data_IF_590140419331
#
_entry.id   IF_590140419331
#
_cell.length_a   1.000
_cell.length_b   1.000
_cell.length_c   1.000
_cell.angle_alpha   90.00
_cell.angle_beta   90.00
_cell.angle_gamma   90.00
#
_symmetry.space_group_name_H-M   'P 1'
#
loop_
_entity.id
_entity.type
_entity.pdbx_description
1 polymer ?
#
# COMPACT_ATOMS: atom_id res chain seq x y z
N UNK A 1 11.89 14.51 0.55
CA UNK A 1 11.41 13.34 0.27
C UNK A 1 10.25 12.53 0.92
N UNK A 2 9.93 13.00 2.24
CA UNK A 2 9.30 12.87 3.21
C UNK A 2 7.94 13.54 2.99
N UNK A 3 7.90 15.22 3.23
CA UNK A 3 6.86 15.16 2.61
C UNK A 3 6.01 14.98 1.52
N UNK A 4 6.32 14.86 0.68
CA UNK A 4 5.37 13.94 -0.97
C UNK A 4 5.05 12.50 -0.42
N UNK A 5 6.01 11.70 0.35
CA UNK A 5 5.50 10.49 1.01
C UNK A 5 4.45 10.75 1.99
N UNK A 6 4.28 11.50 2.87
CA UNK A 6 2.84 11.83 3.58
C UNK A 6 1.81 12.19 2.99
N UNK A 7 1.88 13.21 2.23
CA UNK A 7 0.71 13.33 0.87
C UNK A 7 0.44 12.15 0.55
N UNK A 8 1.25 11.07 -0.11
CA UNK A 8 0.73 10.19 -0.80
C UNK A 8 0.05 8.72 0.19
N UNK A 9 0.40 8.98 1.64
CA UNK A 9 -0.34 8.14 2.54
C UNK A 9 -1.33 8.58 2.79
N UNK A 10 -1.71 10.02 3.23
CA UNK A 10 -2.90 10.91 3.23
C UNK A 10 -3.51 10.84 2.53
N UNK A 11 -3.38 10.93 0.83
CA UNK A 11 -4.46 10.76 -0.18
C UNK A 11 -4.74 9.05 0.08
N UNK A 12 -4.08 7.95 0.43
CA UNK A 12 -4.90 6.97 -0.12
C UNK A 12 -5.19 6.41 1.15
N UNK A 13 -5.20 6.69 2.68
CA UNK A 13 -6.77 7.18 3.50
C UNK A 13 -7.56 7.88 3.31
N UNK A 14 -7.73 8.43 2.65
CA UNK A 14 -8.31 9.97 2.08
C UNK A 14 -9.33 9.07 1.10
N UNK A 15 -9.06 8.00 0.31
CA UNK A 15 -9.32 7.30 -0.80
C UNK A 15 -9.86 6.39 -0.02
N UNK A 16 -9.49 5.30 0.64
CA UNK A 16 -10.47 4.48 1.41
C UNK A 16 -11.24 4.82 1.88
N UNK A 17 -11.21 6.21 2.78
CA UNK A 17 -12.07 6.25 3.48
C UNK A 17 -13.45 6.97 2.31
N UNK A 18 -13.56 7.81 1.80
CA UNK A 18 -14.06 8.39 1.01
C UNK A 18 -14.70 8.01 -0.42
N UNK A 19 -13.92 7.30 -1.18
CA UNK A 19 -13.98 6.63 -2.44
C UNK A 19 -14.10 5.59 -2.50
N UNK A 20 -14.09 4.51 -1.33
CA UNK A 20 -13.60 2.74 -0.97
C UNK A 20 -14.93 2.35 -0.34
N UNK A 21 -16.00 2.84 -0.95
CA UNK A 21 -17.55 1.80 -0.78
C UNK A 21 -17.78 1.85 0.49
N UNK A 22 -18.77 0.97 0.90
CA UNK A 22 -19.45 0.88 2.24
C UNK A 22 -17.94 -0.08 3.03
N UNK A 23 -17.87 0.45 4.38
CA UNK A 23 -17.06 0.12 5.40
C UNK A 23 -17.10 -1.52 4.93
N UNK A 24 -15.96 -2.49 5.18
CA UNK A 24 -15.47 -3.56 4.59
C UNK A 24 -14.81 -3.81 6.13
N UNK A 25 -15.09 -5.19 6.45
CA UNK A 25 -15.62 -6.02 7.89
C UNK A 25 -13.56 -5.77 7.85
N UNK A 26 -13.29 -6.44 9.07
CA UNK A 26 -12.03 -6.37 9.27
C UNK A 26 -10.84 -7.62 8.85
N UNK A 27 -11.56 -8.99 8.25
CA UNK A 27 -11.15 -9.79 7.81
C UNK A 27 -11.68 -9.82 6.32
N UNK A 28 -12.35 -8.97 5.53
CA UNK A 28 -12.57 -8.51 4.27
C UNK A 28 -11.08 -7.94 3.51
N UNK A 29 -11.22 -8.87 2.22
CA UNK A 29 -9.94 -8.20 1.20
C UNK A 29 -10.42 -7.19 0.85
N UNK A 30 -9.19 -6.25 1.05
CA UNK A 30 -9.37 -4.98 -0.32
C UNK A 30 -8.51 -5.09 -0.87
N UNK A 31 -9.13 -4.60 -2.18
CA UNK A 31 -8.42 -4.68 -3.40
C UNK A 31 -7.72 -2.88 -3.29
N UNK A 32 -6.45 -2.68 -3.56
CA UNK A 32 -5.65 -1.31 -3.73
C UNK A 32 -5.02 -1.53 -5.18
N UNK A 33 -4.98 0.19 -6.22
CA UNK A 33 -4.63 -0.26 -7.09
C UNK A 33 -3.66 1.09 -6.83
N UNK A 34 -1.84 0.53 -7.06
CA UNK A 34 -0.92 1.51 -6.06
C UNK A 34 -0.19 1.85 -7.97
N UNK A 35 0.38 3.27 -8.15
CA UNK A 35 1.40 3.50 -9.07
C UNK A 35 2.62 3.25 -8.52
N UNK A 36 3.82 2.12 -9.63
CA UNK A 36 4.70 2.12 -9.17
C UNK A 36 5.63 3.09 -10.61
N UNK A 37 5.56 4.13 -9.92
CA UNK A 37 6.13 5.49 -10.68
C UNK A 37 7.89 5.12 -10.94
N UNK A 38 8.41 5.60 -11.73
CA UNK A 38 9.76 5.59 -12.57
C UNK A 38 11.26 5.68 -11.21
N UNK A 39 10.68 6.72 -10.72
CA UNK A 39 11.65 6.83 -9.08
C UNK A 39 11.84 6.29 -8.32
N UNK A 40 10.92 4.76 -8.73
CA UNK A 40 11.21 3.45 -8.00
C UNK A 40 12.11 2.29 -8.75
N UNK A 41 12.43 2.88 -10.10
CA UNK A 41 12.80 1.93 -10.58
C UNK A 41 14.51 1.74 -10.27
N UNK A 42 15.04 0.37 -10.70
CA UNK A 42 16.47 0.55 -10.46
C UNK A 42 17.69 0.21 -11.71
N UNK A 43 18.57 0.19 -11.56
CA UNK A 43 19.74 0.03 -12.96
C UNK A 43 19.00 -1.25 -13.68
N UNK A 44 18.39 -2.13 -13.23
CA UNK A 44 17.76 -3.21 -14.45
C UNK A 44 16.82 -2.97 -14.35
N UNK A 45 15.89 -1.60 -14.94
CA UNK A 45 14.75 -1.00 -15.32
C UNK A 45 13.25 -1.60 -14.94
N UNK A 46 13.66 -2.73 -13.39
CA UNK A 46 12.63 -2.75 -13.11
C UNK A 46 12.61 -1.76 -11.26
N UNK A 47 11.37 -1.96 -11.22
CA UNK A 47 10.93 -1.67 -9.56
C UNK A 47 11.74 -2.45 -8.73
N UNK A 48 12.51 -1.50 -7.56
CA UNK A 48 13.84 -2.14 -7.02
C UNK A 48 13.34 -3.33 -5.93
N UNK A 49 13.69 -4.37 -5.51
CA UNK A 49 13.02 -5.08 -4.44
C UNK A 49 12.68 -4.45 -3.17
N UNK A 50 13.42 -3.60 -2.62
CA UNK A 50 13.23 -2.22 -1.23
C UNK A 50 11.93 -1.35 -1.52
N UNK A 51 11.59 -0.88 -2.71
CA UNK A 51 10.17 -0.16 -3.41
C UNK A 51 8.93 -0.95 -3.18
N UNK A 52 8.92 -2.59 -3.02
CA UNK A 52 7.82 -2.90 -2.92
C UNK A 52 7.27 -2.90 -1.45
N UNK A 53 7.91 -3.14 -0.54
CA UNK A 53 7.53 -2.46 0.67
C UNK A 53 6.60 -0.78 0.46
N UNK A 54 7.44 -0.22 -0.15
CA UNK A 54 6.14 1.17 -0.37
C UNK A 54 5.35 1.08 -0.65
N UNK A 55 5.34 0.32 -1.56
CA UNK A 55 3.78 -0.42 -2.76
C UNK A 55 2.76 -0.80 -1.73
N UNK A 56 3.58 -1.82 -0.82
CA UNK A 56 2.81 -2.49 0.33
C UNK A 56 2.14 -1.50 0.94
N UNK A 57 2.79 -0.66 1.60
CA UNK A 57 2.09 0.21 2.63
C UNK A 57 1.25 1.23 1.84
N UNK A 58 1.46 1.68 1.15
CA UNK A 58 0.29 2.23 0.32
C UNK A 58 -1.28 1.38 0.11
N UNK A 59 -0.63 0.44 0.09
CA UNK A 59 -2.26 -0.06 -0.05
C UNK A 59 -2.84 -0.55 1.75
N UNK A 60 -2.09 -0.83 2.60
CA UNK A 60 -2.00 -1.04 3.84
C UNK A 60 -2.90 0.22 4.50
N UNK A 61 -1.93 1.50 4.03
CA UNK A 61 -2.51 2.96 4.09
C UNK A 61 -3.95 3.18 3.70
N UNK A 62 -4.39 2.37 2.09
CA UNK A 62 -5.85 2.47 1.52
C UNK A 62 -7.12 1.49 2.44
N UNK A 63 -6.45 0.27 3.00
CA UNK A 63 -6.96 -0.45 3.95
C UNK A 63 -7.31 -0.12 5.12
N UNK A 64 -7.00 0.47 5.63
CA UNK A 64 -6.70 1.34 7.13
C UNK A 64 -7.61 2.21 6.96
N UNK A 65 -8.35 3.04 5.57
CA UNK A 65 -8.81 4.12 5.43
C UNK A 65 -10.21 3.34 4.97
N UNK A 66 -10.73 2.21 4.55
CA UNK A 66 -11.37 1.86 4.20
C UNK A 66 -12.50 1.23 5.14
N UNK A 67 -11.57 0.07 5.83
CA UNK A 67 -12.01 0.01 7.13
C UNK A 67 -11.91 0.47 8.67
N UNK A 68 -11.27 1.92 8.43
CA UNK A 68 -11.79 3.16 9.31
C UNK A 68 -11.24 2.85 10.56
N UNK A 69 -10.02 1.71 10.78
CA UNK A 69 -9.04 1.33 11.44
C UNK A 69 -8.01 2.29 12.12
N UNK A 70 -7.75 2.94 11.37
CA UNK A 70 -7.15 4.82 12.07
C UNK A 70 -7.50 5.25 13.18
N UNK A 71 -9.26 5.73 12.82
CA UNK A 71 -10.07 6.11 14.39
C UNK A 71 -10.24 5.19 15.52
N UNK A 72 -9.91 3.63 14.80
CA UNK A 72 -10.44 2.18 16.34
C UNK A 72 -9.05 2.62 16.62
N UNK A 73 -8.12 2.43 16.47
CA UNK A 73 -7.01 2.27 16.64
C UNK A 73 -6.75 3.94 18.18
N UNK A 74 -6.70 4.58 16.84
CA UNK A 74 -6.67 5.79 17.89
C UNK A 74 -7.78 5.82 19.51
N UNK A 75 -8.62 5.30 19.15
CA UNK A 75 -9.86 5.11 20.56
C UNK A 75 -9.38 4.64 21.59
N UNK A 76 -8.88 3.56 20.84
CA UNK A 76 -8.27 2.42 21.64
C UNK A 76 -7.23 2.57 22.18
N UNK A 77 -6.52 3.43 21.67
CA UNK A 77 -5.16 3.60 22.63
C UNK A 77 -4.37 2.68 21.90
N UNK A 78 -3.98 2.36 20.23
CA UNK A 78 -3.54 0.87 20.23
C UNK A 78 -2.73 1.77 19.03
N UNK A 79 -1.53 1.14 18.69
CA UNK A 79 -0.65 1.61 17.64
C UNK A 79 -0.13 0.24 16.90
N UNK A 80 -0.75 0.17 15.29
CA UNK A 80 -0.06 -1.42 15.54
C UNK A 80 1.63 -1.05 14.44
N UNK A 81 1.98 -1.99 15.19
CA UNK A 81 4.05 -2.03 14.50
C UNK A 81 4.29 -3.23 13.92
N UNK A 82 4.83 -2.83 12.25
CA UNK A 82 5.34 -3.93 11.88
C UNK A 82 6.78 -4.63 12.55
N UNK A 83 6.44 -5.66 12.88
CA UNK A 83 7.68 -6.65 14.01
C UNK A 83 8.54 -7.62 13.33
N UNK A 84 7.63 -8.07 11.71
CA UNK A 84 8.61 -8.76 11.04
C UNK A 84 7.81 -8.63 9.22
N UNK A 85 8.43 -9.40 8.43
CA UNK A 85 7.84 -8.99 6.92
C UNK A 85 8.43 -10.33 6.17
N UNK A 86 7.94 -10.97 5.62
CA UNK A 86 8.52 -12.14 4.43
C UNK A 86 8.09 -11.83 3.34
N UNK A 87 9.00 -11.54 2.02
CA UNK A 87 8.29 -11.04 0.61
C UNK A 87 8.91 -12.54 -0.19
N UNK A 88 7.82 -12.18 -0.64
CA UNK A 88 8.35 -13.02 -2.06
C UNK A 88 8.62 -12.14 -3.50
N UNK A 89 9.48 -12.38 -4.33
CA UNK A 89 9.47 -11.50 -5.26
C UNK A 89 9.84 -12.88 -6.64
N UNK A 90 8.33 -12.20 -7.21
CA UNK A 90 8.04 -13.87 -8.26
C UNK A 90 8.40 -13.27 -9.63
N UNK A 91 7.75 -12.36 -9.47
CA UNK A 91 8.05 -10.95 -11.31
C UNK A 91 8.43 -9.83 -10.81
N UNK A 92 8.96 -9.31 -11.83
CA UNK A 92 9.69 -8.09 -12.13
C UNK A 92 8.39 -7.39 -12.36
N UNK A 93 8.05 -5.77 -11.24
CA UNK A 93 7.03 -4.92 -11.75
C UNK A 93 8.28 -3.95 -12.71
N UNK A 94 7.22 -3.47 -13.82
CA UNK A 94 7.34 -2.56 -14.98
C UNK A 94 7.47 -1.36 -14.15
N UNK A 95 8.63 -0.15 -14.57
CA UNK A 95 8.47 1.23 -13.90
C UNK A 95 6.92 1.96 -14.63
N UNK A 96 6.88 2.72 -14.35
CA UNK A 96 5.41 3.28 -14.86
C UNK A 96 4.04 2.83 -14.67
N UNK A 97 4.37 1.39 -14.28
CA UNK A 97 3.03 0.62 -14.36
C UNK A 97 1.95 1.01 -12.98
N UNK A 98 0.51 0.32 -13.40
CA UNK A 98 0.11 0.35 -12.04
C UNK A 98 -0.53 -0.97 -11.75
N UNK A 99 0.01 -1.29 -10.80
CA UNK A 99 -0.43 -2.80 -9.51
C UNK A 99 -1.30 -2.89 -9.13
N UNK A 100 -2.23 -3.88 -8.83
CA UNK A 100 -3.28 -4.34 -7.67
C UNK A 100 -2.60 -4.85 -6.91
N UNK A 101 -2.85 -4.47 -5.48
CA UNK A 101 -2.55 -5.00 -4.89
C UNK A 101 -3.97 -5.35 -3.58
N UNK A 102 -4.35 -6.72 -3.27
CA UNK A 102 -4.79 -7.62 -2.33
C UNK A 102 -4.69 -7.56 -0.97
N UNK A 103 -5.21 -7.25 -0.34
CA UNK A 103 -4.55 -6.72 1.03
C UNK A 103 -5.36 -8.09 2.29
N UNK A 104 -5.32 -8.71 2.86
CA UNK A 104 -6.66 -8.99 4.15
C UNK A 104 -5.78 -9.19 5.30
N UNK A 105 -6.44 -9.61 6.59
CA UNK A 105 -5.67 -9.83 7.86
C UNK A 105 -5.97 -11.65 8.01
N UNK A 106 -4.73 -12.24 7.69
CA UNK A 106 -4.70 -13.72 7.89
C UNK A 106 -5.24 -14.61 9.13
N UNK A 107 -4.38 -13.85 10.20
CA UNK A 107 -4.20 -14.33 11.30
C UNK A 107 -4.26 -13.46 12.56
N UNK A 108 -4.87 -13.40 14.03
CA UNK A 108 -4.73 -12.44 14.81
C UNK A 108 -4.10 -13.77 16.26
N UNK A 109 -3.33 -13.82 16.45
CA UNK A 109 -2.37 -14.67 17.57
C UNK A 109 -1.79 -13.90 18.28
N UNK A 110 -2.19 -13.91 19.97
CA UNK A 110 -1.44 -13.63 20.96
C UNK A 110 -1.10 -11.75 21.21
N UNK A 111 -0.39 -11.38 20.62
CA UNK A 111 -0.13 -10.12 20.10
C UNK A 111 -0.19 -9.41 19.19
N UNK A 112 0.22 -10.41 18.10
CA UNK A 112 -0.02 -10.21 16.80
C UNK A 112 -1.06 -10.43 16.14
N UNK A 113 -1.00 -9.51 14.76
CA UNK A 113 -1.77 -10.08 13.35
C UNK A 113 -0.73 -10.51 12.54
N UNK A 114 -1.11 -11.23 11.31
CA UNK A 114 -0.76 -11.46 10.01
C UNK A 114 -1.73 -10.31 9.07
N UNK A 115 -0.75 -9.43 8.19
CA UNK A 115 -1.59 -8.80 6.95
C UNK A 115 -0.71 -9.33 5.97
N UNK A 116 -1.65 -10.48 4.83
CA UNK A 116 -1.04 -11.11 3.79
C UNK A 116 -1.85 -9.53 2.51
N UNK A 117 -0.60 -9.83 1.94
CA UNK A 117 -0.69 -9.18 0.66
C UNK A 117 -0.30 -9.91 -0.76
N UNK A 118 -0.91 -9.57 -1.95
CA UNK A 118 -0.43 -10.24 -2.98
C UNK A 118 -0.86 -8.76 -4.21
N UNK A 119 0.43 -8.96 -4.96
CA UNK A 119 0.59 -7.80 -5.72
C UNK A 119 0.71 -8.28 -7.34
N UNK A 120 -0.18 -8.03 -7.77
CA UNK A 120 -0.81 -8.36 -9.00
C UNK A 120 -0.37 -7.95 -10.38
N UNK A 121 -0.59 -7.92 -12.05
CA UNK A 121 -0.32 -6.88 -12.39
C UNK A 121 -1.49 -5.96 -12.46
N UNK A 122 -2.03 -4.88 -13.37
CA UNK A 122 -3.40 -4.41 -13.35
C UNK A 122 -4.55 -4.97 -13.87
N UNK A 123 -4.24 -6.17 -14.57
CA UNK A 123 -5.59 -6.95 -14.65
C UNK A 123 -6.05 -7.79 -13.53
N UNK A 124 -5.00 -8.15 -12.87
CA UNK A 124 -4.91 -9.19 -11.51
C UNK A 124 -4.85 -10.40 -12.09
N UNK A 125 -4.36 -10.86 -12.81
CA UNK A 125 -4.04 -11.79 -13.89
C UNK A 125 -2.24 -12.70 -13.56
N UNK A 126 -1.75 -12.15 -13.14
CA UNK A 126 -0.43 -12.20 -13.66
C UNK A 126 0.32 -11.50 -12.20
N UNK A 127 0.86 -12.68 -10.76
CA UNK A 127 1.49 -12.49 -9.97
C UNK A 127 2.93 -12.25 -9.84
N UNK A 128 2.63 -10.77 -9.25
CA UNK A 128 4.12 -10.55 -8.90
C UNK A 128 5.06 -10.43 -7.58
N UNK A 129 4.10 -10.60 -6.67
CA UNK A 129 4.95 -10.69 -5.48
C UNK A 129 3.97 -10.76 -4.29
N UNK A 130 4.46 -11.41 -3.22
CA UNK A 130 3.50 -12.21 -2.30
C UNK A 130 4.39 -11.32 -1.11
N UNK A 131 3.74 -10.56 0.10
CA UNK A 131 4.27 -10.39 1.50
C UNK A 131 3.13 -10.80 2.67
N UNK A 132 4.14 -11.00 3.66
CA UNK A 132 3.53 -11.13 4.76
C UNK A 132 3.99 -10.48 5.85
N UNK A 133 3.41 -9.77 6.27
CA UNK A 133 3.44 -8.35 7.93
C UNK A 133 3.27 -8.71 8.91
N UNK A 134 4.03 -9.36 9.55
CA UNK A 134 3.38 -9.65 11.08
C UNK A 134 3.55 -8.58 11.59
N UNK A 135 2.43 -7.86 12.28
CA UNK A 135 2.64 -6.58 12.88
C UNK A 135 1.81 -7.05 14.61
N UNK A 136 2.63 -6.52 15.44
CA UNK A 136 2.33 -6.15 16.81
C UNK A 136 1.77 -4.90 17.17
N UNK A 137 0.59 -5.41 18.10
CA UNK A 137 -0.19 -3.93 18.83
C UNK A 137 0.36 -3.60 19.90
N UNK A 138 -0.02 -2.75 19.66
CA UNK A 138 1.15 -1.55 21.18
C UNK A 138 0.38 -0.55 21.80
N UNK A 139 0.41 -0.66 23.15
CA UNK A 139 -0.30 0.39 24.04
C UNK A 139 0.37 1.38 23.98
N UNK A 140 -0.68 2.74 23.47
CA UNK A 140 0.33 3.83 23.70
C UNK A 140 -0.43 4.88 25.42
N UNK A 141 -1.10 4.23 25.43
CA UNK A 141 -2.13 4.70 26.82
C UNK A 141 -0.78 5.02 28.25
N UNK A 142 0.03 4.49 28.63
CA UNK A 142 0.92 4.00 29.14
C UNK A 142 2.03 4.82 29.36
N UNK A 143 3.15 5.66 29.94
CA UNK A 143 4.09 5.84 29.43
C UNK A 143 5.51 5.33 28.90
N UNK A 144 5.51 4.13 28.86
CA UNK A 144 6.01 3.44 28.33
C UNK A 144 5.11 1.97 27.25
N UNK A 145 5.78 2.16 25.72
CA UNK A 145 4.70 1.57 25.12
C UNK A 145 4.79 0.45 25.19
N UNK A 146 3.67 -0.62 25.37
CA UNK A 146 3.87 -2.07 25.50
C UNK A 146 3.18 -3.00 24.88
N UNK A 147 3.37 -4.22 24.85
CA UNK A 147 3.06 -5.16 23.49
C UNK A 147 1.48 -5.78 24.54
N UNK A 148 0.31 -5.36 23.73
CA UNK A 148 -0.94 -5.81 24.41
C UNK A 148 -1.16 -7.14 24.17
N UNK A 149 -2.24 -8.00 24.40
CA UNK A 149 -2.70 -9.11 23.93
C UNK A 149 -3.79 -8.86 23.53
N UNK A 150 -3.90 -10.28 22.56
CA UNK A 150 -4.85 -9.92 21.62
C UNK A 150 -6.83 -9.99 22.16
N UNK A 151 -6.73 -10.51 23.00
CA UNK A 151 -8.02 -10.44 23.62
C UNK A 151 -8.29 -9.16 24.64
N UNK A 152 -7.45 -8.38 25.00
CA UNK A 152 -7.23 -6.70 25.35
C UNK A 152 -7.81 -6.19 24.01
N UNK A 153 -6.81 -6.49 22.94
CA UNK A 153 -6.83 -5.55 21.78
C UNK A 153 -8.14 -5.68 20.96
N UNK A 154 -8.78 -6.82 21.27
CA UNK A 154 -10.37 -7.33 20.84
C UNK A 154 -11.31 -6.75 21.96
N UNK A 155 -11.11 -6.45 23.03
CA UNK A 155 -11.91 -5.85 23.60
C UNK A 155 -12.64 -4.53 22.99
N UNK A 156 -10.72 -4.33 23.52
CA UNK A 156 -10.33 -2.08 22.70
C UNK A 156 -10.87 -1.82 21.74
N UNK A 157 -10.76 -2.82 21.06
CA UNK A 157 -11.34 -2.87 19.61
C UNK A 157 -12.77 -3.08 18.84
N UNK A 158 -13.29 -3.71 20.05
CA UNK A 158 -14.92 -3.72 20.03
C UNK A 158 -15.12 -4.99 18.87
N UNK A 159 -14.20 -6.43 18.90
CA UNK A 159 -14.68 -7.09 18.28
C UNK A 159 -15.06 -8.22 18.83
N UNK A 160 -15.76 -9.09 18.04
CA UNK A 160 -16.18 -10.41 19.34
C UNK A 160 -15.35 -11.61 19.12
N UNK A 161 -14.85 -12.32 20.11
CA UNK A 161 -14.06 -13.08 19.92
C UNK A 161 -14.24 -14.73 18.64
N UNK A 162 -15.55 -15.04 19.19
CA UNK A 162 -16.31 -15.67 18.09
C UNK A 162 -15.84 -15.45 16.26
N UNK A 163 -15.88 -14.53 16.40
CA UNK A 163 -15.50 -14.13 14.83
C UNK A 163 -13.99 -14.38 14.20
N UNK A 164 -13.19 -14.18 16.04
CA UNK A 164 -11.49 -14.58 15.29
C UNK A 164 -11.42 -15.77 15.46
N UNK A 165 -11.70 -16.22 16.09
CA UNK A 165 -11.26 -17.89 16.71
C UNK A 165 -11.67 -18.74 15.24
N UNK A 166 -12.52 -18.56 14.16
CA UNK A 166 -12.73 -19.33 13.54
C UNK A 166 -12.13 -19.03 12.21
N UNK A 167 -11.57 -17.55 11.67
CA UNK A 167 -10.42 -17.34 10.90
C UNK A 167 -9.15 -17.81 11.27
N UNK A 168 -8.54 -18.20 12.50
CA UNK A 168 -7.44 -18.76 12.85
C UNK A 168 -7.08 -20.36 11.97
N UNK A 169 -8.31 -20.61 11.65
CA UNK A 169 -8.09 -22.26 11.79
C UNK A 169 -8.21 -22.69 10.32
N UNK A 170 -8.76 -21.77 9.62
CA UNK A 170 -9.06 -21.83 8.25
C UNK A 170 -7.49 -21.92 7.09
N UNK A 171 -6.61 -20.85 6.96
CA UNK A 171 -6.05 -20.03 6.20
C UNK A 171 -4.59 -20.15 6.16
N UNK A 172 -4.00 -20.34 6.83
CA UNK A 172 -2.23 -19.18 7.13
C UNK A 172 -1.09 -20.65 6.62
N UNK A 173 -0.99 -21.90 7.24
CA UNK A 173 -0.10 -22.90 6.76
C UNK A 173 -0.39 -22.80 5.08
N UNK A 174 -1.47 -23.12 4.41
CA UNK A 174 -1.70 -23.23 2.68
C UNK A 174 -1.28 -22.53 2.41
N UNK A 175 -1.03 -21.12 2.51
CA UNK A 175 -0.88 -20.27 1.60
C UNK A 175 0.82 -19.52 1.61
N UNK A 176 1.16 -20.03 2.66
CA UNK A 176 3.05 -20.08 2.20
C UNK A 176 3.76 -21.06 1.10
N UNK A 177 2.62 -22.50 0.78
CA UNK A 177 3.14 -23.01 -0.36
C UNK A 177 2.30 -22.10 -1.78
N UNK A 178 4.03 -21.37 -1.99
CA UNK A 178 3.24 -21.17 -3.67
C UNK A 178 4.75 -22.41 -4.19
N UNK A 179 3.50 -22.77 -5.36
CA UNK A 179 4.37 -24.14 -6.02
C UNK A 179 5.06 -23.47 -7.00
N UNK A 180 6.07 -24.08 -7.43
CA UNK A 180 7.70 -23.85 -7.85
C UNK A 180 7.06 -23.10 -9.43
N UNK A 181 5.48 -22.73 -10.14
CA UNK A 181 5.12 -22.66 -11.33
C UNK A 181 4.36 -21.37 -10.50
N UNK A 182 4.58 -20.32 -9.71
CA UNK A 182 4.17 -19.41 -9.29
C UNK A 182 2.36 -19.80 -9.17
N UNK A 183 1.97 -20.60 -9.02
CA UNK A 183 0.19 -21.41 -8.76
C UNK A 183 0.37 -20.98 -7.20
N UNK A 184 -1.10 -20.21 -6.91
CA UNK A 184 -1.44 -20.44 -5.88
C UNK A 184 -2.43 -21.82 -5.76
N UNK A 185 -2.33 -22.68 -4.67
CA UNK A 185 -3.55 -23.55 -4.08
C UNK A 185 -4.45 -23.07 -2.92
N UNK A 186 -5.56 -22.26 -3.87
CA UNK A 186 -6.22 -21.57 -2.95
C UNK A 186 -7.30 -22.98 -2.96
N UNK A 187 -8.39 -23.05 -1.77
CA UNK A 187 -8.89 -23.86 -2.11
C UNK A 187 -10.68 -22.76 -3.14
N UNK A 188 -10.40 -21.45 -2.56
CA UNK A 188 -11.61 -20.98 -3.73
C UNK A 188 -10.74 -21.49 -5.33
N UNK A 189 -10.15 -21.38 -5.72
CA UNK A 189 -9.92 -21.40 -6.64
C UNK A 189 -10.60 -22.96 -7.45
N UNK A 190 -11.57 -23.70 -6.52
CA UNK A 190 -12.38 -24.45 -7.18
C UNK A 190 -13.89 -24.60 -7.06
N UNK A 191 -14.00 -23.41 -5.88
CA UNK A 191 -15.36 -23.15 -5.93
C UNK A 191 -16.45 -21.51 -5.89
N UNK A 192 -15.31 -20.91 -7.05
CA UNK A 192 -16.26 -19.70 -7.39
C UNK A 192 -15.78 -19.56 -9.13
N UNK A 193 -16.56 -21.33 -9.56
CA UNK A 193 -17.25 -20.56 -10.82
C UNK A 193 -18.96 -20.62 -10.65
N UNK A 194 -19.09 -19.38 -10.05
CA UNK A 194 -20.26 -19.01 -10.04
C UNK A 194 -20.07 -17.21 -10.12
N UNK A 195 -21.23 -17.03 -11.12
CA UNK A 195 -21.12 -15.59 -11.37
C UNK A 195 -21.29 -15.12 -10.54
N UNK A 196 -20.78 -14.25 -9.85
CA UNK A 196 -21.41 -12.77 -8.94
C UNK A 196 -22.39 -11.76 -9.70
N UNK A 197 -23.82 -12.54 -9.87
CA UNK A 197 -24.70 -11.77 -9.61
C UNK A 197 -25.51 -10.75 -8.44
N UNK A 198 -24.43 -9.49 -9.00
CA UNK A 198 -24.76 -8.47 -8.11
C UNK A 198 -24.11 -7.41 -7.38
N UNK A 199 -22.84 -7.02 -8.09
CA UNK A 199 -22.31 -5.35 -8.06
C UNK A 199 -21.75 -5.47 -9.16
N UNK A 200 -21.96 -4.23 -9.63
CA UNK A 200 -21.68 -3.49 -11.48
C UNK A 200 -20.43 -3.99 -11.80
N UNK A 201 -19.59 -4.77 -12.32
CA UNK A 201 -18.32 -5.13 -12.81
C UNK A 201 -18.06 -3.38 -13.36
N UNK A 202 -18.94 -2.63 -14.16
CA UNK A 202 -18.59 -1.45 -14.73
C UNK A 202 -18.29 -0.22 -13.72
N UNK A 203 -18.75 -0.22 -12.31
CA UNK A 203 -18.12 1.05 -11.52
C UNK A 203 -16.63 0.62 -10.84
N UNK A 204 -16.08 -0.94 -10.93
CA UNK A 204 -14.79 -0.68 -10.67
C UNK A 204 -14.06 -0.36 -11.72
N UNK A 205 -14.34 -0.81 -12.83
CA UNK A 205 -13.55 0.02 -14.61
C UNK A 205 -13.66 1.18 -13.75
N UNK A 206 -14.85 1.86 -14.45
CA UNK A 206 -14.70 3.57 -14.12
C UNK A 206 -14.06 4.14 -12.91
N UNK A 207 -13.61 3.32 -11.75
CA UNK A 207 -12.89 3.55 -10.82
C UNK A 207 -11.73 3.41 -10.76
N UNK A 208 -11.05 2.60 -11.68
CA UNK A 208 -9.64 2.16 -12.27
C UNK A 208 -9.29 3.69 -12.74
N UNK A 209 -10.08 3.77 -14.12
CA UNK A 209 -9.93 4.59 -15.15
C UNK A 209 -9.56 6.14 -14.27
N UNK A 210 -10.55 6.66 -13.62
CA UNK A 210 -10.23 7.92 -13.02
C UNK A 210 -9.27 7.84 -12.28
N UNK A 211 -8.82 7.03 -11.81
CA UNK A 211 -7.83 6.93 -10.59
C UNK A 211 -6.50 7.12 -11.72
N UNK A 212 -6.32 6.08 -13.11
CA UNK A 212 -5.35 6.28 -13.95
C UNK A 212 -5.44 7.82 -14.56
N UNK A 213 -6.51 8.60 -14.86
CA UNK A 213 -6.74 9.56 -15.15
C UNK A 213 -6.04 10.60 -14.36
N UNK A 214 -6.40 10.56 -13.21
CA UNK A 214 -5.80 11.75 -11.81
C UNK A 214 -4.13 11.65 -11.97
N UNK A 215 -3.66 10.04 -11.96
CA UNK A 215 -2.60 9.92 -11.68
C UNK A 215 -1.02 9.96 -13.09
N UNK A 216 -2.06 10.26 -14.00
CA UNK A 216 -1.55 10.41 -15.21
C UNK A 216 -1.25 11.77 -15.26
N UNK A 217 -2.65 12.71 -14.85
CA UNK A 217 -2.41 14.47 -15.38
C UNK A 217 -1.49 14.87 -13.72
N UNK A 218 -1.29 14.50 -12.85
CA UNK A 218 -0.46 14.41 -11.99
C UNK A 218 1.22 14.12 -12.49
N UNK A 219 1.68 13.11 -13.03
CA UNK A 219 2.46 12.89 -13.65
C UNK A 219 2.95 14.35 -15.05
N UNK A 220 1.87 14.35 -15.83
CA UNK A 220 2.21 15.91 -16.78
C UNK A 220 2.78 17.06 -16.03
N UNK A 221 1.36 17.09 -14.54
CA UNK A 221 2.02 18.42 -14.10
C UNK A 221 3.29 18.74 -13.40
N UNK A 222 3.71 17.43 -12.80
CA UNK A 222 5.16 17.00 -12.44
C UNK A 222 6.04 17.48 -13.93
N UNK A 223 6.13 16.79 -14.38
CA UNK A 223 6.86 16.99 -16.08
C UNK A 223 7.09 18.42 -16.74
N UNK A 224 5.85 19.04 -16.52
CA UNK A 224 6.02 20.62 -16.64
C UNK A 224 6.90 21.89 -15.43
N UNK A 225 6.73 20.92 -14.29
CA UNK A 225 7.36 21.34 -12.91
C UNK A 225 9.20 21.36 -13.01
N UNK A 226 9.24 19.96 -13.41
CA UNK A 226 10.60 19.62 -13.43
C UNK A 226 11.34 20.28 -14.79
N UNK A 227 10.58 20.11 -15.99
CA UNK A 227 11.28 21.04 -17.23
C UNK A 227 11.40 22.26 -16.56
N UNK A 228 10.42 23.40 -16.18
CA UNK A 228 10.89 24.72 -15.90
C UNK A 228 11.93 24.60 -14.46
N UNK A 229 12.05 24.13 -13.95
CA UNK A 229 13.12 23.99 -13.06
C UNK A 229 14.77 23.79 -13.40
N UNK A 230 14.70 22.65 -14.59
CA UNK A 230 15.79 22.93 -15.39
C UNK A 230 16.52 23.46 -16.09
N UNK A 231 15.31 24.47 -16.68
CA UNK A 231 15.53 25.75 -17.95
C UNK A 231 15.65 27.19 -16.90
N UNK A 232 15.44 27.28 -15.35
CA UNK A 232 16.02 27.85 -14.61
C UNK A 232 17.28 27.45 -14.32
N UNK A 233 17.43 26.45 -14.21
CA UNK A 233 19.41 25.95 -13.78
C UNK A 233 20.34 26.04 -14.96
N UNK A 234 19.39 25.87 -16.26
CA UNK A 234 20.30 26.17 -17.65
C UNK A 234 20.37 27.62 -17.60
N UNK A 235 20.13 28.75 -16.76
CA UNK A 235 20.66 29.89 -17.28
C UNK A 235 21.42 30.06 -16.07
N UNK A 236 22.65 30.28 -15.77
CA UNK A 236 23.51 30.91 -15.09
C UNK A 236 23.64 31.83 -15.56
N UNK A 237 23.59 33.39 -14.63
CA UNK A 237 23.95 34.72 -15.32
C UNK A 237 24.82 35.42 -16.22
N UNK A 238 24.35 35.32 -17.24
CA UNK A 238 25.20 36.58 -18.03
C UNK A 238 24.48 37.92 -17.39
N UNK A 239 25.52 38.19 -16.21
CA UNK A 239 25.70 40.02 -15.72
C UNK A 239 27.05 40.11 -15.09
N UNK A 240 28.17 39.51 -15.25
CA UNK A 240 28.88 39.90 -14.19
C UNK A 240 30.22 40.69 -15.41
N UNK A 241 30.33 41.29 -16.30
CA UNK A 241 31.56 41.67 -16.89
C UNK A 241 32.21 43.09 -15.64
N UNK A 242 33.54 43.24 -15.53
CA UNK A 242 34.11 43.65 -14.78
C UNK A 242 34.01 45.40 -15.14
N UNK A 243 34.15 46.33 -13.62
CA UNK A 243 34.48 47.21 -14.16
C UNK A 243 36.01 47.17 -13.55
N UNK A 244 36.62 47.26 -14.56
CA UNK A 244 38.28 48.16 -14.42
C UNK A 244 37.77 49.64 -14.12
N UNK A 245 38.83 49.89 -12.44
CA UNK A 245 38.92 51.30 -12.84
C UNK A 245 40.22 51.94 -13.19
N UNK A 246 40.45 52.95 -13.59
CA UNK A 246 41.49 53.89 -14.30
C UNK A 246 42.33 53.34 -13.21
N UNK A 247 43.94 53.29 -13.76
CA UNK A 247 45.56 53.17 -13.35
C UNK A 247 45.86 54.86 -13.82
N UNK A 248 45.77 55.79 -12.91
CA UNK A 248 46.67 57.02 -13.22
C UNK A 248 48.06 57.05 -13.62
N UNK A 249 48.70 57.29 -14.68
CA UNK A 249 49.77 57.72 -14.77
C UNK A 249 50.08 58.57 -16.07
#
# INVERSE_FOLDING_TARGET
MVLFHGLRVARYIARGRFFGGPKLGVFDEVTTHVYAGFRMMDAFMHVNNARYLELFEFARWHEAGVKRSISAFKAAGIYPTIGAVHVQFIKEVPPASLVMIRSRIVSLEDRTFVIRQHMFNKSGTKLHATALFRMSLIDSRGAKPATLSAEEAIIRLGFQPDEIRSFVQDGWLKDLAVNDDGSITTPLAQQQQQPLTGVNAESYTESALRVLKEVNDMDMHWRRLMRRLQNRIKKPSEKTEKRKPPVQY
#
